data_IF_373969411948
#
_entry.id   IF_373969411948
#
_cell.length_a   1.000
_cell.length_b   1.000
_cell.length_c   1.000
_cell.angle_alpha   90.00
_cell.angle_beta   90.00
_cell.angle_gamma   90.00
#
_symmetry.space_group_name_H-M   'P 1'
#
loop_
_entity.id
_entity.type
_entity.pdbx_description
1 polymer ?
2 non-polymer ?
3 non-polymer ?
4 non-polymer ?
5 non-polymer ?
6 water ?
#
# COMPACT_ATOMS: atom_id res chain seq x y z
N UNK A 6 -1.48 26.70 -29.74
CA UNK A 6 -1.79 25.24 -29.68
C UNK A 6 -3.29 24.99 -29.76
N UNK A 7 -3.73 24.34 -30.83
CA UNK A 7 -5.15 24.03 -31.01
C UNK A 7 -5.63 22.97 -30.04
N UNK A 8 -6.92 22.68 -30.06
CA UNK A 8 -7.48 21.67 -29.18
C UNK A 8 -7.07 20.27 -29.63
N UNK A 9 -6.98 20.08 -30.95
CA UNK A 9 -6.61 18.80 -31.50
C UNK A 9 -5.14 18.47 -31.21
N UNK A 10 -4.29 19.47 -31.23
CA UNK A 10 -2.87 19.27 -30.97
C UNK A 10 -2.63 19.04 -29.49
N UNK A 11 -3.44 19.70 -28.66
CA UNK A 11 -3.35 19.61 -27.21
C UNK A 11 -3.92 18.29 -26.68
N UNK A 12 -4.99 17.81 -27.32
CA UNK A 12 -5.64 16.58 -26.90
C UNK A 12 -4.65 15.41 -27.04
N UNK A 13 -3.85 15.46 -28.09
CA UNK A 13 -2.87 14.43 -28.39
C UNK A 13 -1.63 14.53 -27.54
N UNK A 14 -1.10 15.74 -27.39
CA UNK A 14 0.10 16.01 -26.62
C UNK A 14 -0.10 15.67 -25.13
N UNK A 15 -1.29 15.96 -24.62
CA UNK A 15 -1.61 15.69 -23.23
C UNK A 15 -1.42 14.21 -22.91
N UNK A 16 -1.98 13.33 -23.72
CA UNK A 16 -1.85 11.89 -23.50
C UNK A 16 -0.40 11.41 -23.51
N UNK A 17 0.42 12.02 -24.36
CA UNK A 17 1.82 11.65 -24.45
C UNK A 17 2.52 12.01 -23.15
N UNK A 18 2.29 13.23 -22.68
CA UNK A 18 2.87 13.73 -21.43
C UNK A 18 2.44 12.93 -20.20
N UNK A 19 1.15 12.60 -20.12
CA UNK A 19 0.63 11.82 -19.01
C UNK A 19 1.31 10.47 -19.03
N UNK A 20 1.39 9.88 -20.22
CA UNK A 20 2.00 8.59 -20.43
C UNK A 20 3.46 8.58 -19.94
N UNK A 21 4.22 9.59 -20.33
CA UNK A 21 5.63 9.72 -19.95
C UNK A 21 5.84 10.15 -18.50
N UNK A 22 5.06 11.13 -18.04
CA UNK A 22 5.15 11.62 -16.66
C UNK A 22 4.74 10.55 -15.67
N UNK A 23 3.74 9.74 -16.03
CA UNK A 23 3.30 8.68 -15.14
C UNK A 23 4.33 7.56 -15.07
N UNK A 24 5.07 7.36 -16.15
CA UNK A 24 6.13 6.35 -16.17
C UNK A 24 7.22 6.83 -15.22
N UNK A 25 7.63 8.10 -15.37
CA UNK A 25 8.66 8.68 -14.50
C UNK A 25 8.22 8.62 -13.04
N UNK A 26 6.96 8.96 -12.80
CA UNK A 26 6.38 8.95 -11.47
C UNK A 26 6.35 7.54 -10.87
N UNK A 27 6.18 6.53 -11.73
CA UNK A 27 6.15 5.14 -11.30
C UNK A 27 7.55 4.72 -10.83
N UNK A 28 8.57 5.10 -11.61
CA UNK A 28 9.94 4.75 -11.27
C UNK A 28 10.37 5.47 -10.00
N UNK A 29 9.92 6.70 -9.86
CA UNK A 29 10.27 7.54 -8.71
C UNK A 29 9.55 7.17 -7.41
N UNK A 30 8.22 7.12 -7.46
CA UNK A 30 7.41 6.83 -6.28
C UNK A 30 7.20 5.34 -5.96
N UNK A 31 6.97 4.54 -7.00
CA UNK A 31 6.73 3.12 -6.81
C UNK A 31 7.99 2.27 -6.69
N UNK A 32 8.99 2.54 -7.53
CA UNK A 32 10.21 1.75 -7.50
C UNK A 32 11.31 2.38 -6.66
N UNK A 33 11.11 3.62 -6.26
CA UNK A 33 12.12 4.33 -5.47
C UNK A 33 13.42 4.31 -6.25
N UNK A 34 13.30 4.41 -7.57
CA UNK A 34 14.46 4.40 -8.44
C UNK A 34 14.21 5.20 -9.72
N UNK A 35 14.27 6.53 -9.63
CA UNK A 35 14.06 7.42 -10.78
C UNK A 35 15.12 7.27 -11.86
N UNK A 36 14.67 7.29 -13.11
CA UNK A 36 15.57 7.18 -14.26
C UNK A 36 16.08 8.55 -14.70
N UNK A 37 15.17 9.52 -14.87
CA UNK A 37 15.56 10.86 -15.28
C UNK A 37 15.72 11.79 -14.10
N UNK A 38 16.32 12.95 -14.34
CA UNK A 38 16.52 13.93 -13.29
C UNK A 38 15.29 14.80 -13.12
N UNK A 39 15.03 15.20 -11.89
CA UNK A 39 13.86 16.00 -11.58
C UNK A 39 13.55 17.12 -12.55
N UNK A 40 14.55 17.91 -12.95
CA UNK A 40 14.27 19.00 -13.86
C UNK A 40 13.66 18.53 -15.17
N UNK A 41 13.93 17.28 -15.53
CA UNK A 41 13.38 16.71 -16.76
C UNK A 41 11.88 16.48 -16.59
N UNK A 42 11.51 16.01 -15.40
CA UNK A 42 10.12 15.74 -15.06
C UNK A 42 9.36 17.06 -14.90
N UNK A 43 10.00 18.02 -14.23
CA UNK A 43 9.41 19.33 -13.98
C UNK A 43 9.01 20.10 -15.23
N UNK A 44 9.86 20.09 -16.25
CA UNK A 44 9.56 20.81 -17.49
C UNK A 44 8.36 20.18 -18.17
N UNK A 45 8.38 18.85 -18.29
CA UNK A 45 7.27 18.14 -18.91
C UNK A 45 5.99 18.35 -18.10
N UNK A 46 6.12 18.33 -16.78
CA UNK A 46 4.98 18.55 -15.89
C UNK A 46 4.40 19.94 -16.14
N UNK A 47 5.27 20.95 -16.19
CA UNK A 47 4.86 22.32 -16.44
C UNK A 47 4.21 22.44 -17.82
N UNK A 48 4.66 21.64 -18.76
CA UNK A 48 4.08 21.69 -20.10
C UNK A 48 2.66 21.14 -20.10
N UNK A 49 2.42 20.09 -19.34
CA UNK A 49 1.08 19.51 -19.26
C UNK A 49 0.14 20.44 -18.49
N UNK A 50 0.68 21.13 -17.50
CA UNK A 50 -0.12 22.06 -16.70
C UNK A 50 -0.55 23.24 -17.57
N UNK A 51 0.29 23.62 -18.54
CA UNK A 51 -0.05 24.72 -19.43
C UNK A 51 -1.20 24.25 -20.31
N UNK A 52 -1.07 23.04 -20.85
CA UNK A 52 -2.11 22.48 -21.71
C UNK A 52 -3.41 22.31 -20.95
N UNK A 53 -3.32 21.79 -19.73
CA UNK A 53 -4.51 21.58 -18.91
C UNK A 53 -5.17 22.88 -18.54
N UNK A 54 -4.38 23.92 -18.38
CA UNK A 54 -4.90 25.24 -18.04
C UNK A 54 -5.60 25.82 -19.28
N UNK A 55 -5.02 25.59 -20.45
CA UNK A 55 -5.60 26.09 -21.67
C UNK A 55 -6.90 25.35 -21.99
N UNK A 56 -6.89 24.03 -21.80
CA UNK A 56 -8.06 23.21 -22.05
C UNK A 56 -8.37 22.31 -20.87
N UNK A 57 -9.00 22.87 -19.83
CA UNK A 57 -9.36 22.12 -18.63
C UNK A 57 -10.13 20.83 -18.88
N UNK A 58 -10.71 20.70 -20.07
CA UNK A 58 -11.48 19.50 -20.41
C UNK A 58 -10.57 18.33 -20.75
N UNK A 59 -9.26 18.60 -20.83
CA UNK A 59 -8.29 17.54 -21.13
C UNK A 59 -7.75 16.90 -19.87
N UNK A 60 -8.16 17.43 -18.72
CA UNK A 60 -7.74 16.91 -17.43
C UNK A 60 -8.39 15.53 -17.25
N UNK A 61 -7.59 14.54 -16.85
CA UNK A 61 -8.09 13.18 -16.64
C UNK A 61 -7.70 12.70 -15.26
N UNK A 62 -8.42 11.68 -14.73
CA UNK A 62 -8.13 11.14 -13.41
C UNK A 62 -6.70 10.62 -13.24
N UNK A 63 -6.07 10.18 -14.32
CA UNK A 63 -4.71 9.67 -14.23
C UNK A 63 -3.65 10.71 -14.60
N UNK A 64 -4.06 11.97 -14.64
CA UNK A 64 -3.11 13.02 -14.95
C UNK A 64 -2.34 13.28 -13.66
N UNK A 65 -1.00 13.25 -13.71
CA UNK A 65 -0.17 13.47 -12.53
C UNK A 65 -0.39 14.81 -11.81
N UNK A 66 -1.07 15.75 -12.47
CA UNK A 66 -1.33 17.04 -11.84
C UNK A 66 -2.43 16.92 -10.78
N UNK A 67 -3.14 15.80 -10.79
CA UNK A 67 -4.23 15.57 -9.86
C UNK A 67 -3.77 15.16 -8.46
N UNK A 68 -2.56 14.64 -8.35
CA UNK A 68 -2.01 14.24 -7.07
C UNK A 68 -2.06 15.35 -6.01
N UNK A 69 -2.22 16.60 -6.43
CA UNK A 69 -2.25 17.72 -5.47
C UNK A 69 -3.59 17.87 -4.73
N UNK A 70 -4.59 17.13 -5.18
CA UNK A 70 -5.89 17.20 -4.54
C UNK A 70 -6.70 18.43 -4.91
N UNK A 71 -7.82 18.61 -4.23
CA UNK A 71 -8.68 19.76 -4.49
C UNK A 71 -10.05 19.62 -3.86
N UNK A 72 -10.62 18.41 -3.93
CA UNK A 72 -11.94 18.14 -3.37
C UNK A 72 -11.98 18.20 -1.86
N UNK A 73 -13.10 18.67 -1.33
CA UNK A 73 -13.32 18.72 0.11
C UNK A 73 -14.64 17.98 0.28
N UNK A 74 -14.65 16.92 1.09
CA UNK A 74 -15.88 16.16 1.31
C UNK A 74 -16.62 16.62 2.57
N UNK A 75 -17.92 16.36 2.60
CA UNK A 75 -18.74 16.72 3.77
C UNK A 75 -18.48 15.69 4.87
N UNK A 76 -18.14 14.48 4.43
CA UNK A 76 -17.85 13.38 5.34
C UNK A 76 -17.58 12.17 4.48
N UNK A 77 -17.23 11.05 5.11
CA UNK A 77 -16.94 9.83 4.37
C UNK A 77 -18.17 8.94 4.26
N UNK A 78 -18.26 8.18 3.18
CA UNK A 78 -19.38 7.25 2.99
C UNK A 78 -18.94 5.87 3.43
N UNK A 79 -19.91 5.01 3.71
CA UNK A 79 -19.61 3.65 4.12
C UNK A 79 -18.96 2.92 2.95
N UNK A 80 -17.99 2.07 3.28
CA UNK A 80 -17.29 1.28 2.26
C UNK A 80 -17.24 -0.19 2.66
N UNK A 81 -18.29 -0.94 2.29
CA UNK A 81 -18.38 -2.38 2.58
C UNK A 81 -17.25 -3.13 1.87
N UNK A 82 -16.71 -4.16 2.53
CA UNK A 82 -15.65 -4.96 1.95
C UNK A 82 -16.23 -6.29 1.47
N UNK A 83 -16.28 -6.47 0.15
CA UNK A 83 -16.79 -7.70 -0.45
C UNK A 83 -16.16 -8.92 0.22
N UNK A 84 -14.85 -8.84 0.42
CA UNK A 84 -14.09 -9.90 1.05
C UNK A 84 -13.63 -9.29 2.37
N UNK A 85 -13.81 -10.02 3.49
CA UNK A 85 -13.40 -9.49 4.80
C UNK A 85 -11.93 -9.15 4.92
N UNK A 86 -11.64 -8.16 5.74
CA UNK A 86 -10.26 -7.77 6.00
C UNK A 86 -10.01 -8.28 7.43
N UNK A 87 -9.64 -9.54 7.52
CA UNK A 87 -9.39 -10.19 8.79
C UNK A 87 -8.31 -9.55 9.63
N UNK A 88 -8.22 -10.00 10.88
CA UNK A 88 -7.20 -9.53 11.81
C UNK A 88 -6.07 -10.55 11.78
N UNK A 89 -5.03 -10.33 12.58
CA UNK A 89 -3.90 -11.24 12.63
C UNK A 89 -3.68 -11.75 14.04
N UNK A 90 -3.44 -13.04 14.17
CA UNK A 90 -3.17 -13.60 15.49
C UNK A 90 -1.75 -13.16 15.82
N UNK A 91 -1.46 -12.99 17.11
CA UNK A 91 -0.14 -12.53 17.53
C UNK A 91 0.69 -13.57 18.25
N UNK A 92 2.01 -13.40 18.11
CA UNK A 92 2.99 -14.26 18.75
C UNK A 92 3.99 -13.30 19.37
N UNK A 93 4.43 -13.58 20.58
CA UNK A 93 5.34 -12.66 21.25
C UNK A 93 6.71 -13.22 21.60
N UNK A 94 6.93 -14.49 21.31
CA UNK A 94 8.20 -15.12 21.65
C UNK A 94 8.57 -16.16 20.62
N UNK A 95 9.81 -16.64 20.69
CA UNK A 95 10.30 -17.67 19.78
C UNK A 95 9.40 -18.90 19.93
N UNK A 96 9.01 -19.19 21.17
CA UNK A 96 8.14 -20.34 21.42
C UNK A 96 6.82 -20.19 20.71
N UNK A 97 6.17 -19.04 20.86
CA UNK A 97 4.88 -18.81 20.21
C UNK A 97 4.95 -19.11 18.71
N UNK A 98 6.05 -18.73 18.08
CA UNK A 98 6.26 -18.93 16.65
C UNK A 98 6.39 -20.41 16.25
N UNK A 99 7.19 -21.16 17.00
CA UNK A 99 7.36 -22.58 16.71
C UNK A 99 6.06 -23.31 17.06
N UNK A 100 5.36 -22.77 18.05
CA UNK A 100 4.09 -23.33 18.50
C UNK A 100 3.11 -23.27 17.33
N UNK A 101 3.10 -22.11 16.67
CA UNK A 101 2.25 -21.86 15.51
C UNK A 101 2.66 -22.77 14.35
N UNK A 102 3.97 -22.89 14.12
CA UNK A 102 4.47 -23.73 13.05
C UNK A 102 4.10 -25.20 13.27
N UNK A 103 4.09 -25.64 14.53
CA UNK A 103 3.75 -27.01 14.81
C UNK A 103 2.28 -27.28 14.50
N UNK A 104 1.42 -26.31 14.81
CA UNK A 104 -0.02 -26.42 14.56
C UNK A 104 -0.30 -26.45 13.06
N UNK A 105 0.52 -25.71 12.31
CA UNK A 105 0.38 -25.64 10.86
C UNK A 105 0.80 -26.99 10.28
N UNK A 106 1.91 -27.53 10.79
CA UNK A 106 2.39 -28.82 10.32
C UNK A 106 1.42 -29.94 10.74
N UNK A 107 0.81 -29.79 11.91
CA UNK A 107 -0.14 -30.79 12.38
C UNK A 107 -1.37 -30.85 11.48
N UNK A 108 -1.86 -29.70 11.05
CA UNK A 108 -3.03 -29.64 10.18
C UNK A 108 -2.72 -30.05 8.73
N UNK A 109 -1.61 -29.56 8.19
CA UNK A 109 -1.23 -29.88 6.82
C UNK A 109 -0.60 -31.27 6.66
N UNK A 110 0.20 -31.68 7.64
CA UNK A 110 0.81 -33.00 7.58
C UNK A 110 2.16 -33.08 6.91
N UNK A 111 2.87 -31.95 6.85
CA UNK A 111 4.19 -31.91 6.23
C UNK A 111 4.79 -30.53 6.44
N UNK A 112 6.10 -30.39 6.23
CA UNK A 112 6.75 -29.08 6.40
C UNK A 112 6.13 -28.08 5.41
N UNK A 113 6.03 -26.81 5.80
CA UNK A 113 5.48 -25.79 4.91
C UNK A 113 6.39 -24.56 4.79
N UNK A 114 6.40 -23.94 3.61
CA UNK A 114 7.22 -22.75 3.40
C UNK A 114 6.40 -21.52 3.83
N UNK A 115 7.10 -20.55 4.41
CA UNK A 115 6.47 -19.33 4.88
C UNK A 115 6.96 -18.11 4.12
N UNK A 116 6.04 -17.24 3.74
CA UNK A 116 6.42 -16.01 3.08
C UNK A 116 6.43 -14.98 4.21
N UNK A 117 7.59 -14.39 4.46
CA UNK A 117 7.71 -13.43 5.55
C UNK A 117 7.78 -11.98 5.07
N UNK A 118 7.02 -11.12 5.74
CA UNK A 118 6.98 -9.69 5.42
C UNK A 118 7.06 -8.89 6.71
N UNK A 119 7.58 -7.67 6.62
CA UNK A 119 7.71 -6.79 7.78
C UNK A 119 6.32 -6.25 8.13
N UNK A 120 6.04 -6.16 9.42
CA UNK A 120 4.76 -5.66 9.90
C UNK A 120 4.81 -4.12 9.91
N UNK A 121 4.43 -3.54 8.77
CA UNK A 121 4.42 -2.10 8.56
C UNK A 121 3.49 -1.36 9.50
N UNK A 122 3.99 -0.30 10.14
CA UNK A 122 3.18 0.49 11.05
C UNK A 122 2.41 1.56 10.30
N UNK A 123 1.15 1.30 10.01
CA UNK A 123 0.34 2.25 9.30
C UNK A 123 -1.12 1.89 9.37
N UNK A 124 -1.84 2.16 8.28
CA UNK A 124 -3.27 1.89 8.20
C UNK A 124 -3.58 0.96 7.02
N UNK A 125 -4.28 -0.13 7.29
CA UNK A 125 -4.64 -1.08 6.25
C UNK A 125 -5.72 -0.50 5.37
N UNK A 126 -5.51 -0.56 4.06
CA UNK A 126 -6.46 -0.02 3.09
C UNK A 126 -6.72 -1.03 1.99
N UNK A 127 -7.86 -0.88 1.33
CA UNK A 127 -8.24 -1.75 0.23
C UNK A 127 -8.40 -0.92 -1.04
N UNK A 128 -7.85 -1.40 -2.15
CA UNK A 128 -7.96 -0.67 -3.40
C UNK A 128 -8.69 -1.52 -4.43
N UNK A 129 -9.61 -0.88 -5.14
CA UNK A 129 -10.41 -1.54 -6.17
C UNK A 129 -10.14 -0.92 -7.55
N UNK A 130 -9.83 -1.77 -8.53
CA UNK A 130 -9.53 -1.33 -9.90
C UNK A 130 -10.44 -1.98 -10.95
N UNK A 131 -10.95 -1.16 -11.86
CA UNK A 131 -11.80 -1.67 -12.94
C UNK A 131 -11.16 -1.38 -14.28
N UNK A 132 -10.77 -2.44 -14.97
CA UNK A 132 -10.13 -2.32 -16.27
C UNK A 132 -8.86 -1.49 -16.16
N UNK A 133 -8.16 -1.64 -15.04
CA UNK A 133 -6.91 -0.93 -14.82
C UNK A 133 -7.05 0.46 -14.22
N UNK A 134 -8.28 0.93 -14.09
CA UNK A 134 -8.58 2.25 -13.54
C UNK A 134 -8.91 2.20 -12.04
N UNK A 135 -8.30 3.10 -11.26
CA UNK A 135 -8.56 3.17 -9.82
C UNK A 135 -9.97 3.69 -9.61
N UNK A 136 -10.82 2.88 -8.99
CA UNK A 136 -12.20 3.29 -8.77
C UNK A 136 -12.62 3.45 -7.31
N UNK A 137 -11.97 2.74 -6.39
CA UNK A 137 -12.34 2.88 -4.99
C UNK A 137 -11.23 2.58 -4.01
N UNK A 138 -11.20 3.36 -2.94
CA UNK A 138 -10.22 3.20 -1.89
C UNK A 138 -10.95 3.24 -0.56
N UNK A 139 -10.64 2.29 0.33
CA UNK A 139 -11.31 2.24 1.61
C UNK A 139 -10.41 1.84 2.76
N UNK A 140 -10.76 2.33 3.95
CA UNK A 140 -10.03 2.00 5.15
C UNK A 140 -10.53 0.62 5.59
N UNK A 141 -9.78 -0.07 6.44
CA UNK A 141 -10.17 -1.37 6.90
C UNK A 141 -11.43 -1.30 7.76
N UNK A 142 -11.56 -0.23 8.54
CA UNK A 142 -12.71 -0.08 9.40
C UNK A 142 -12.77 -1.23 10.38
N UNK A 143 -13.95 -1.83 10.55
CA UNK A 143 -14.13 -2.94 11.45
C UNK A 143 -13.92 -4.30 10.79
N UNK A 144 -13.41 -4.29 9.56
CA UNK A 144 -13.16 -5.54 8.85
C UNK A 144 -14.12 -5.85 7.72
N UNK A 145 -15.39 -5.52 7.90
CA UNK A 145 -16.41 -5.76 6.88
C UNK A 145 -16.95 -4.45 6.31
N UNK A 146 -16.73 -3.36 7.04
CA UNK A 146 -17.16 -2.03 6.59
C UNK A 146 -16.14 -0.99 7.04
N UNK A 147 -15.64 -0.21 6.08
CA UNK A 147 -14.69 0.83 6.39
C UNK A 147 -15.21 2.14 5.84
N UNK A 148 -14.32 3.11 5.66
CA UNK A 148 -14.70 4.42 5.13
C UNK A 148 -14.19 4.56 3.70
N UNK A 149 -14.99 5.20 2.86
CA UNK A 149 -14.63 5.41 1.47
C UNK A 149 -13.68 6.61 1.33
N UNK A 150 -12.37 6.35 1.35
CA UNK A 150 -11.39 7.43 1.22
C UNK A 150 -10.72 7.43 -0.14
N UNK A 151 -11.52 7.22 -1.19
CA UNK A 151 -11.02 7.20 -2.55
C UNK A 151 -10.34 8.50 -2.94
N UNK A 152 -11.00 9.62 -2.70
CA UNK A 152 -10.45 10.92 -3.06
C UNK A 152 -9.12 11.23 -2.38
N UNK A 153 -8.96 10.82 -1.12
CA UNK A 153 -7.70 11.06 -0.42
C UNK A 153 -6.57 10.20 -0.98
N UNK A 154 -6.89 8.95 -1.30
CA UNK A 154 -5.88 8.05 -1.83
C UNK A 154 -5.36 8.49 -3.20
N UNK A 155 -6.16 9.30 -3.88
CA UNK A 155 -5.76 9.81 -5.18
C UNK A 155 -4.52 10.70 -5.06
N UNK A 156 -4.30 11.24 -3.86
CA UNK A 156 -3.17 12.13 -3.61
C UNK A 156 -1.92 11.39 -3.12
N UNK A 157 -2.07 10.11 -2.80
CA UNK A 157 -0.95 9.28 -2.34
C UNK A 157 -0.21 8.82 -3.59
N UNK A 158 0.90 9.51 -3.86
CA UNK A 158 1.77 9.32 -5.02
C UNK A 158 2.07 7.89 -5.50
N UNK A 159 2.31 6.97 -4.57
CA UNK A 159 2.63 5.59 -4.95
C UNK A 159 1.41 4.73 -5.32
N UNK A 160 0.22 5.29 -5.17
CA UNK A 160 -1.01 4.57 -5.51
C UNK A 160 -1.29 4.86 -6.99
N UNK A 161 -1.19 3.84 -7.84
CA UNK A 161 -1.42 4.01 -9.29
C UNK A 161 -2.85 4.37 -9.66
N UNK A 162 -3.04 5.39 -10.49
CA UNK A 162 -4.38 5.76 -10.89
C UNK A 162 -4.84 4.86 -12.04
N UNK A 163 -3.87 4.26 -12.73
CA UNK A 163 -4.14 3.36 -13.85
C UNK A 163 -3.03 2.30 -13.81
N UNK A 164 -3.42 1.03 -13.80
CA UNK A 164 -2.45 -0.09 -13.74
C UNK A 164 -1.73 -0.35 -15.05
N UNK A 165 -0.66 -1.13 -14.98
CA UNK A 165 0.13 -1.46 -16.16
C UNK A 165 -0.65 -2.37 -17.10
N UNK A 166 -1.77 -2.90 -16.62
CA UNK A 166 -2.64 -3.76 -17.41
C UNK A 166 -4.09 -3.44 -17.10
N UNK A 167 -4.95 -3.43 -18.13
CA UNK A 167 -6.37 -3.13 -17.94
C UNK A 167 -7.19 -4.21 -17.21
N UNK A 168 -6.64 -4.74 -16.11
CA UNK A 168 -7.36 -5.78 -15.35
C UNK A 168 -8.15 -5.22 -14.18
N UNK A 169 -9.09 -6.01 -13.69
CA UNK A 169 -9.93 -5.62 -12.58
C UNK A 169 -9.60 -6.44 -11.35
N UNK A 170 -9.10 -5.78 -10.31
CA UNK A 170 -8.72 -6.48 -9.09
C UNK A 170 -8.97 -5.69 -7.83
N UNK A 171 -8.93 -6.40 -6.71
CA UNK A 171 -9.09 -5.81 -5.39
C UNK A 171 -7.86 -6.23 -4.61
N UNK A 172 -7.07 -5.26 -4.17
CA UNK A 172 -5.85 -5.53 -3.41
C UNK A 172 -5.90 -4.80 -2.07
N UNK A 173 -5.13 -5.29 -1.11
CA UNK A 173 -5.07 -4.67 0.20
C UNK A 173 -3.60 -4.40 0.54
N UNK A 174 -3.35 -3.31 1.22
CA UNK A 174 -2.00 -2.96 1.59
C UNK A 174 -1.94 -2.03 2.78
N UNK A 175 -0.74 -1.61 3.13
CA UNK A 175 -0.54 -0.71 4.25
C UNK A 175 -0.20 0.72 3.78
N UNK A 176 -0.91 1.71 4.29
CA UNK A 176 -0.63 3.10 3.96
C UNK A 176 0.01 3.70 5.19
N UNK A 177 1.27 4.12 5.06
CA UNK A 177 2.01 4.67 6.18
C UNK A 177 2.62 6.05 5.88
N UNK A 178 3.29 6.59 6.89
CA UNK A 178 3.99 7.86 6.79
C UNK A 178 5.42 7.61 7.24
N UNK A 179 6.40 7.84 6.34
CA UNK A 179 7.81 7.63 6.67
C UNK A 179 8.25 8.39 7.91
N UNK A 180 9.25 7.86 8.62
CA UNK A 180 9.74 8.49 9.84
C UNK A 180 10.02 9.99 9.69
N UNK A 181 10.80 10.35 8.67
CA UNK A 181 11.13 11.75 8.45
C UNK A 181 9.95 12.68 8.18
N UNK A 182 8.92 12.18 7.50
CA UNK A 182 7.74 12.99 7.23
C UNK A 182 6.98 13.14 8.55
N UNK A 183 7.01 12.08 9.35
CA UNK A 183 6.34 12.06 10.64
C UNK A 183 6.98 13.14 11.51
N UNK A 184 8.31 13.16 11.55
CA UNK A 184 9.07 14.14 12.32
C UNK A 184 8.73 15.58 11.93
N UNK A 185 8.83 15.88 10.64
CA UNK A 185 8.56 17.22 10.13
C UNK A 185 7.13 17.64 10.40
N UNK A 186 6.20 16.70 10.26
CA UNK A 186 4.78 16.98 10.48
C UNK A 186 4.55 17.43 11.92
N UNK A 187 5.17 16.74 12.88
CA UNK A 187 5.01 17.13 14.28
C UNK A 187 5.61 18.50 14.57
N UNK A 188 6.75 18.80 13.96
CA UNK A 188 7.37 20.10 14.17
C UNK A 188 6.39 21.14 13.67
N UNK A 189 5.82 20.87 12.51
CA UNK A 189 4.87 21.79 11.90
C UNK A 189 3.68 22.01 12.82
N UNK A 190 3.18 20.95 13.43
CA UNK A 190 2.05 21.06 14.35
C UNK A 190 2.49 21.82 15.60
N UNK A 191 3.69 21.52 16.10
CA UNK A 191 4.22 22.20 17.27
C UNK A 191 4.29 23.70 17.01
N UNK A 192 4.76 24.06 15.82
CA UNK A 192 4.87 25.46 15.42
C UNK A 192 3.49 26.11 15.38
N UNK A 193 2.47 25.35 15.00
CA UNK A 193 1.12 25.89 14.91
C UNK A 193 0.33 25.70 16.21
N UNK A 194 0.99 25.23 17.26
CA UNK A 194 0.31 25.04 18.52
C UNK A 194 -0.71 23.91 18.53
N UNK A 195 -0.50 22.90 17.69
CA UNK A 195 -1.39 21.76 17.62
C UNK A 195 -0.80 20.61 18.42
N UNK A 196 -1.60 19.58 18.66
CA UNK A 196 -1.12 18.40 19.39
C UNK A 196 -0.39 17.53 18.39
N UNK A 197 0.80 17.07 18.74
CA UNK A 197 1.58 16.24 17.84
C UNK A 197 1.01 14.82 17.77
N UNK A 198 1.45 14.05 16.78
CA UNK A 198 0.98 12.67 16.65
C UNK A 198 1.94 11.78 17.45
N UNK A 199 1.35 10.90 18.26
CA UNK A 199 2.12 10.00 19.12
C UNK A 199 3.07 9.08 18.35
N UNK A 200 2.66 8.67 17.15
CA UNK A 200 3.48 7.78 16.33
C UNK A 200 3.04 7.89 14.87
N UNK A 201 3.83 7.32 13.94
CA UNK A 201 3.52 7.36 12.51
C UNK A 201 2.15 6.77 12.14
N UNK A 202 1.74 5.71 12.83
CA UNK A 202 0.45 5.08 12.58
C UNK A 202 -0.66 6.11 12.77
N UNK A 203 -0.61 6.80 13.91
CA UNK A 203 -1.60 7.82 14.20
C UNK A 203 -1.51 8.97 13.20
N UNK A 204 -0.31 9.28 12.77
CA UNK A 204 -0.12 10.36 11.79
C UNK A 204 -0.78 9.96 10.46
N UNK A 205 -0.61 8.70 10.07
CA UNK A 205 -1.21 8.18 8.84
C UNK A 205 -2.74 8.13 8.94
N UNK A 206 -3.24 7.50 10.01
CA UNK A 206 -4.68 7.38 10.25
C UNK A 206 -5.36 8.75 10.32
N UNK A 207 -4.77 9.67 11.05
CA UNK A 207 -5.35 11.00 11.17
C UNK A 207 -5.35 11.75 9.87
N UNK A 208 -4.32 11.53 9.05
CA UNK A 208 -4.19 12.18 7.76
C UNK A 208 -5.27 11.67 6.81
N UNK A 209 -5.55 10.38 6.87
CA UNK A 209 -6.53 9.77 5.99
C UNK A 209 -7.99 10.04 6.40
N UNK A 210 -8.17 10.71 7.54
CA UNK A 210 -9.51 11.04 8.02
C UNK A 210 -9.80 12.50 7.65
N UNK A 211 -8.79 13.16 7.10
CA UNK A 211 -8.88 14.54 6.66
C UNK A 211 -9.84 14.62 5.47
N UNK A 212 -10.76 15.57 5.50
CA UNK A 212 -11.73 15.72 4.43
C UNK A 212 -11.27 16.59 3.25
N UNK A 213 -10.28 17.44 3.48
CA UNK A 213 -9.74 18.30 2.43
C UNK A 213 -8.58 17.56 1.77
N UNK A 214 -8.78 17.09 0.54
CA UNK A 214 -7.73 16.36 -0.17
C UNK A 214 -6.46 17.17 -0.39
N UNK A 215 -6.59 18.49 -0.41
CA UNK A 215 -5.44 19.36 -0.62
C UNK A 215 -4.42 19.19 0.50
N UNK A 216 -4.92 18.93 1.71
CA UNK A 216 -4.09 18.75 2.91
C UNK A 216 -3.45 17.37 2.93
N UNK A 217 -4.25 16.35 2.62
CA UNK A 217 -3.79 14.96 2.60
C UNK A 217 -2.68 14.76 1.57
N UNK A 218 -2.74 15.53 0.49
CA UNK A 218 -1.76 15.46 -0.58
C UNK A 218 -0.40 15.89 -0.06
N UNK A 219 -0.42 16.71 0.99
CA UNK A 219 0.81 17.21 1.59
C UNK A 219 1.33 16.36 2.74
N UNK A 220 0.55 15.40 3.21
CA UNK A 220 0.98 14.56 4.33
C UNK A 220 2.08 13.54 4.00
N UNK A 221 2.47 13.49 2.73
CA UNK A 221 3.53 12.58 2.31
C UNK A 221 3.36 11.11 2.73
N UNK A 222 2.18 10.55 2.46
CA UNK A 222 1.90 9.16 2.81
C UNK A 222 2.44 8.23 1.72
N UNK A 223 2.77 6.99 2.09
CA UNK A 223 3.25 6.03 1.11
C UNK A 223 2.56 4.68 1.31
N UNK A 224 2.86 3.71 0.46
CA UNK A 224 2.21 2.41 0.57
C UNK A 224 3.09 1.17 0.31
N UNK A 225 2.62 0.05 0.82
CA UNK A 225 3.22 -1.27 0.64
C UNK A 225 2.00 -2.19 0.50
N UNK A 226 1.84 -2.79 -0.67
CA UNK A 226 0.72 -3.71 -0.91
C UNK A 226 1.16 -5.09 -0.46
N UNK A 227 0.31 -5.79 0.28
CA UNK A 227 0.68 -7.11 0.78
C UNK A 227 -0.24 -8.25 0.42
N UNK A 228 -1.37 -7.98 -0.24
CA UNK A 228 -2.28 -9.06 -0.60
C UNK A 228 -3.27 -8.79 -1.75
N UNK A 229 -3.66 -9.88 -2.41
CA UNK A 229 -4.65 -9.80 -3.50
C UNK A 229 -5.90 -10.46 -2.92
N UNK A 230 -6.99 -9.70 -2.88
CA UNK A 230 -8.26 -10.17 -2.35
C UNK A 230 -9.12 -10.78 -3.45
N UNK A 231 -9.21 -10.06 -4.56
CA UNK A 231 -9.97 -10.48 -5.73
C UNK A 231 -8.94 -10.50 -6.87
N UNK A 232 -8.51 -11.70 -7.22
CA UNK A 232 -7.49 -11.91 -8.24
C UNK A 232 -7.79 -11.50 -9.67
N UNK A 233 -9.07 -11.48 -10.05
CA UNK A 233 -9.39 -11.13 -11.43
C UNK A 233 -8.73 -12.15 -12.36
N UNK A 234 -7.91 -11.69 -13.33
CA UNK A 234 -7.23 -12.59 -14.26
C UNK A 234 -5.86 -13.07 -13.77
N UNK A 235 -5.41 -12.52 -12.64
CA UNK A 235 -4.12 -12.86 -12.07
C UNK A 235 -3.90 -14.33 -11.78
N UNK A 236 -2.66 -14.76 -12.00
CA UNK A 236 -2.24 -16.14 -11.81
C UNK A 236 -1.98 -16.48 -10.35
N UNK A 237 -0.77 -16.18 -9.87
CA UNK A 237 -0.33 -16.41 -8.49
C UNK A 237 -0.98 -17.55 -7.69
N UNK A 238 -0.16 -18.50 -7.27
CA UNK A 238 -0.62 -19.64 -6.48
C UNK A 238 0.00 -19.64 -5.07
N UNK A 239 0.91 -18.70 -4.84
CA UNK A 239 1.58 -18.55 -3.56
C UNK A 239 1.66 -17.06 -3.19
N UNK A 240 1.81 -16.77 -1.90
CA UNK A 240 1.89 -15.40 -1.43
C UNK A 240 3.10 -14.69 -2.03
N UNK A 241 4.21 -15.40 -2.13
CA UNK A 241 5.43 -14.83 -2.71
C UNK A 241 5.16 -14.38 -4.15
N UNK A 242 4.39 -15.17 -4.87
CA UNK A 242 4.02 -14.86 -6.25
C UNK A 242 3.06 -13.68 -6.28
N UNK A 243 2.15 -13.64 -5.31
CA UNK A 243 1.20 -12.54 -5.24
C UNK A 243 1.97 -11.22 -5.11
N UNK A 244 2.99 -11.21 -4.27
CA UNK A 244 3.79 -10.01 -4.06
C UNK A 244 4.55 -9.58 -5.31
N UNK A 245 5.02 -10.54 -6.09
CA UNK A 245 5.76 -10.21 -7.31
C UNK A 245 4.78 -9.73 -8.36
N UNK A 246 3.58 -10.30 -8.34
CA UNK A 246 2.56 -9.94 -9.30
C UNK A 246 1.92 -8.59 -8.99
N UNK A 247 1.95 -8.19 -7.72
CA UNK A 247 1.39 -6.89 -7.29
C UNK A 247 2.33 -5.83 -7.84
N UNK A 248 3.61 -6.16 -7.81
CA UNK A 248 4.63 -5.27 -8.29
C UNK A 248 4.58 -5.16 -9.82
N UNK A 249 4.32 -6.29 -10.49
CA UNK A 249 4.25 -6.32 -11.94
C UNK A 249 3.15 -5.44 -12.52
N UNK A 250 1.99 -5.46 -11.87
CA UNK A 250 0.85 -4.66 -12.36
C UNK A 250 0.91 -3.19 -11.94
N UNK A 251 1.98 -2.80 -11.24
CA UNK A 251 2.12 -1.40 -10.88
C UNK A 251 2.03 -0.96 -9.43
N UNK A 252 2.02 -1.90 -8.51
CA UNK A 252 1.93 -1.54 -7.10
C UNK A 252 3.25 -1.48 -6.39
N UNK A 253 3.27 -0.76 -5.27
CA UNK A 253 4.49 -0.65 -4.50
C UNK A 253 4.44 -1.76 -3.47
N UNK A 254 5.50 -2.55 -3.43
CA UNK A 254 5.59 -3.64 -2.47
C UNK A 254 6.86 -3.46 -1.64
N UNK A 255 6.99 -4.24 -0.59
CA UNK A 255 8.17 -4.12 0.28
C UNK A 255 9.28 -5.06 -0.15
N UNK A 256 10.45 -4.49 -0.48
CA UNK A 256 11.62 -5.25 -0.91
C UNK A 256 12.21 -6.24 0.10
N UNK A 257 11.97 -5.99 1.40
CA UNK A 257 12.53 -6.84 2.47
C UNK A 257 11.88 -8.23 2.66
N UNK A 258 10.89 -8.55 1.84
CA UNK A 258 10.18 -9.82 1.91
C UNK A 258 11.14 -10.99 1.71
N UNK A 259 10.77 -12.15 2.26
CA UNK A 259 11.59 -13.34 2.11
C UNK A 259 10.80 -14.63 2.25
N UNK A 260 11.09 -15.58 1.37
CA UNK A 260 10.42 -16.87 1.39
C UNK A 260 11.32 -17.82 2.18
N UNK A 261 10.81 -18.34 3.29
CA UNK A 261 11.58 -19.24 4.14
C UNK A 261 10.99 -20.65 4.06
N UNK A 262 11.86 -21.63 3.83
CA UNK A 262 11.42 -23.02 3.73
C UNK A 262 11.21 -23.69 5.07
N UNK A 263 11.84 -23.17 6.12
CA UNK A 263 11.70 -23.74 7.45
C UNK A 263 11.30 -22.69 8.47
N UNK A 264 10.95 -23.15 9.67
CA UNK A 264 10.56 -22.26 10.74
C UNK A 264 11.82 -21.66 11.35
N UNK A 265 12.96 -22.30 11.10
CA UNK A 265 14.24 -21.83 11.63
C UNK A 265 14.74 -20.68 10.77
N UNK A 266 14.47 -20.75 9.48
CA UNK A 266 14.86 -19.70 8.55
C UNK A 266 14.00 -18.48 8.85
N UNK A 267 12.78 -18.75 9.32
CA UNK A 267 11.84 -17.69 9.69
C UNK A 267 12.31 -16.97 10.94
N UNK A 268 12.88 -17.71 11.89
CA UNK A 268 13.35 -17.08 13.11
C UNK A 268 14.58 -16.26 12.81
N UNK A 269 15.43 -16.80 11.94
CA UNK A 269 16.65 -16.10 11.55
C UNK A 269 16.25 -14.81 10.85
N UNK A 270 15.14 -14.86 10.11
CA UNK A 270 14.64 -13.68 9.39
C UNK A 270 14.15 -12.65 10.40
N UNK A 271 13.44 -13.11 11.41
CA UNK A 271 12.92 -12.23 12.45
C UNK A 271 14.07 -11.51 13.12
N UNK A 272 15.08 -12.27 13.54
CA UNK A 272 16.26 -11.71 14.19
C UNK A 272 16.99 -10.74 13.26
N UNK A 273 17.17 -11.14 12.01
CA UNK A 273 17.85 -10.31 11.03
C UNK A 273 17.29 -8.88 11.06
N UNK A 274 15.99 -8.77 10.80
CA UNK A 274 15.32 -7.48 10.78
C UNK A 274 15.01 -6.91 12.15
N UNK A 275 15.26 -7.69 13.19
CA UNK A 275 15.04 -7.20 14.54
C UNK A 275 16.16 -6.19 14.79
N UNK A 276 17.31 -6.46 14.18
CA UNK A 276 18.46 -5.58 14.30
C UNK A 276 18.32 -4.41 13.32
N UNK A 277 18.13 -4.75 12.05
CA UNK A 277 17.98 -3.76 10.99
C UNK A 277 16.83 -2.78 11.23
N UNK A 278 15.92 -3.15 12.14
CA UNK A 278 14.76 -2.34 12.46
C UNK A 278 14.96 -0.83 12.40
N UNK A 279 15.83 -0.32 13.26
CA UNK A 279 16.11 1.12 13.34
C UNK A 279 16.65 1.76 12.06
N UNK A 280 17.17 0.96 11.14
CA UNK A 280 17.75 1.46 9.91
C UNK A 280 16.77 1.68 8.75
N UNK A 281 15.50 1.33 8.96
CA UNK A 281 14.51 1.50 7.91
C UNK A 281 13.86 2.87 8.01
N UNK A 282 13.50 3.47 6.85
CA UNK A 282 12.87 4.80 6.82
C UNK A 282 11.44 4.82 7.34
N UNK A 283 10.94 3.65 7.73
CA UNK A 283 9.58 3.51 8.22
C UNK A 283 9.55 2.60 9.44
N UNK A 284 8.55 2.79 10.30
CA UNK A 284 8.43 1.96 11.49
C UNK A 284 7.71 0.64 11.24
N UNK A 285 8.22 -0.40 11.89
CA UNK A 285 7.62 -1.72 11.83
C UNK A 285 7.57 -2.16 13.28
N UNK A 286 6.59 -2.97 13.65
CA UNK A 286 6.51 -3.43 15.02
C UNK A 286 6.48 -4.94 15.05
N UNK A 287 7.03 -5.54 14.01
CA UNK A 287 7.08 -7.00 13.96
C UNK A 287 7.26 -7.59 12.58
N UNK A 288 6.96 -8.88 12.47
CA UNK A 288 7.07 -9.62 11.23
C UNK A 288 5.76 -10.37 11.02
N UNK A 289 5.31 -10.45 9.77
CA UNK A 289 4.09 -11.19 9.46
C UNK A 289 4.50 -12.45 8.70
N UNK A 290 4.22 -13.60 9.32
CA UNK A 290 4.55 -14.90 8.75
C UNK A 290 3.33 -15.47 8.04
N UNK A 291 3.48 -15.84 6.77
CA UNK A 291 2.35 -16.37 6.03
C UNK A 291 2.64 -17.69 5.34
N UNK A 292 1.70 -18.63 5.47
CA UNK A 292 1.85 -19.91 4.80
C UNK A 292 1.86 -19.52 3.32
N UNK A 293 2.95 -19.84 2.64
CA UNK A 293 3.09 -19.47 1.24
C UNK A 293 2.04 -20.02 0.26
N UNK A 294 1.85 -21.33 0.24
CA UNK A 294 0.90 -21.94 -0.67
C UNK A 294 -0.57 -21.62 -0.40
N UNK A 295 -1.24 -21.02 -1.37
CA UNK A 295 -2.65 -20.69 -1.23
C UNK A 295 -3.49 -21.95 -1.01
N UNK A 296 -3.11 -23.04 -1.67
CA UNK A 296 -3.84 -24.29 -1.53
C UNK A 296 -3.84 -24.67 -0.05
N UNK A 297 -2.74 -24.35 0.63
CA UNK A 297 -2.60 -24.66 2.05
C UNK A 297 -3.28 -23.65 2.97
N UNK A 298 -3.33 -22.40 2.55
CA UNK A 298 -4.00 -21.36 3.33
C UNK A 298 -5.47 -21.72 3.36
N UNK A 299 -5.97 -22.19 2.21
CA UNK A 299 -7.37 -22.59 2.07
C UNK A 299 -7.68 -23.73 3.02
N UNK A 300 -6.78 -24.70 3.12
CA UNK A 300 -6.98 -25.83 4.01
C UNK A 300 -7.13 -25.40 5.45
N UNK A 301 -6.22 -24.53 5.90
CA UNK A 301 -6.23 -24.02 7.27
C UNK A 301 -7.42 -23.14 7.59
N UNK A 302 -7.91 -22.40 6.60
CA UNK A 302 -9.06 -21.54 6.82
C UNK A 302 -8.84 -20.43 7.84
N UNK A 303 -9.95 -19.86 8.31
CA UNK A 303 -9.89 -18.77 9.28
C UNK A 303 -10.67 -19.08 10.54
N UNK A 304 -10.24 -18.45 11.63
CA UNK A 304 -10.96 -18.57 12.89
C UNK A 304 -12.08 -17.54 12.64
N UNK A 305 -12.76 -17.11 13.68
CA UNK A 305 -13.80 -16.13 13.45
C UNK A 305 -13.21 -14.73 13.18
N UNK A 306 -12.00 -14.47 13.69
CA UNK A 306 -11.38 -13.15 13.52
C UNK A 306 -10.10 -13.08 12.69
N UNK A 307 -9.38 -14.19 12.56
CA UNK A 307 -8.12 -14.19 11.83
C UNK A 307 -7.82 -15.51 11.12
N UNK A 308 -6.90 -15.47 10.13
CA UNK A 308 -6.54 -16.70 9.41
C UNK A 308 -5.75 -17.65 10.29
N UNK A 309 -5.85 -18.94 10.03
CA UNK A 309 -5.10 -19.91 10.82
C UNK A 309 -3.77 -20.17 10.12
N UNK A 310 -3.58 -19.51 8.98
CA UNK A 310 -2.38 -19.68 8.18
C UNK A 310 -1.38 -18.52 8.25
N UNK A 311 -1.58 -17.63 9.21
CA UNK A 311 -0.67 -16.49 9.38
C UNK A 311 -0.61 -16.07 10.83
N UNK A 312 0.50 -15.46 11.21
CA UNK A 312 0.69 -14.96 12.56
C UNK A 312 1.64 -13.77 12.48
N UNK A 313 1.40 -12.79 13.34
CA UNK A 313 2.23 -11.60 13.38
C UNK A 313 3.11 -11.60 14.61
N UNK A 314 4.41 -11.73 14.41
CA UNK A 314 5.32 -11.71 15.53
C UNK A 314 5.57 -10.25 15.90
N UNK A 315 5.01 -9.85 17.05
CA UNK A 315 5.13 -8.48 17.55
C UNK A 315 6.42 -8.27 18.33
N UNK A 316 7.12 -7.19 18.04
CA UNK A 316 8.37 -6.87 18.74
C UNK A 316 8.09 -6.43 20.17
N UNK A 317 8.96 -6.84 21.12
CA UNK A 317 8.83 -6.50 22.54
C UNK A 317 9.02 -5.01 22.82
X LIG B 1 -19.98 -0.93 -2.51
X LIG B 1 -19.38 0.58 -2.35
X LIG B 1 -20.99 -1.05 -1.47
X LIG B 1 -20.46 -1.10 -3.71
X LIG B 1 -18.85 -1.77 -2.17
X LIG C 1 -5.67 17.78 11.64
X LIG C 1 -5.61 17.34 13.21
X LIG C 1 -7.07 18.03 11.38
X LIG C 1 -4.92 18.83 11.43
X LIG C 1 -5.26 16.57 10.95
X LIG D 1 9.80 -0.55 -14.96
X LIG D 1 9.07 -1.45 -13.83
X LIG D 1 9.26 0.79 -14.77
X LIG D 1 11.09 -0.60 -14.80
X LIG D 1 9.30 -1.08 -16.20
X LIG E 1 -13.00 -3.78 -0.85
X LIG E 1 -11.98 -4.92 -1.42
X LIG E 1 -14.32 -4.33 -1.06
X LIG E 1 -12.74 -3.53 0.39
X LIG E 1 -12.78 -2.70 -1.77
X LIG F 1 4.66 16.53 -9.49
X LIG F 1 4.95 16.23 -8.08
X LIG F 1 4.55 14.88 -7.58
X LIG F 1 4.22 17.27 -7.14
X LIG F 1 6.49 16.54 -7.84
X LIG F 1 7.06 16.51 -6.49
X LIG F 1 8.57 16.36 -6.59
X LIG F 1 8.94 15.03 -7.05
X LIG F 1 9.30 17.35 -7.56
X LIG F 1 10.48 17.87 -6.96
X LIG F 1 9.60 16.48 -8.78
X LIG F 1 10.71 16.93 -9.53
X LIG F 1 9.85 15.16 -8.19
X LIG F 1 9.59 14.01 -9.10
X LIG F 1 10.64 13.46 -9.90
X LIG F 1 10.34 12.40 -10.75
X LIG F 1 11.46 11.80 -11.62
X LIG F 1 11.16 10.90 -12.36
X LIG F 1 12.69 12.27 -11.56
X LIG F 1 8.97 11.85 -10.84
X LIG F 1 7.96 12.44 -10.02
X LIG F 1 8.25 13.53 -9.14
X LIG G 1 1.62 -5.14 7.70
X LIG G 1 -4.40 -7.50 9.70
X LIG G 1 -3.65 -10.98 6.05
X LIG G 1 -5.03 -11.13 6.72
X LIG G 1 -3.87 -10.85 4.54
X LIG G 1 -2.85 -12.26 6.33
X LIG G 1 -4.66 -6.60 10.90
X LIG G 1 -4.08 -4.63 9.46
X LIG G 1 2.66 -4.88 7.10
X LIG G 1 -1.60 -9.52 6.07
X LIG G 1 1.20 -7.26 6.34
X LIG G 1 0.77 -6.29 7.27
X LIG G 1 -0.55 -6.44 7.81
X LIG G 1 -0.88 -8.45 6.49
X LIG G 1 -2.88 -9.73 6.56
X LIG G 1 0.37 -8.31 5.98
X LIG G 1 -3.47 -8.88 7.47
X LIG G 1 -1.41 -7.52 7.43
X LIG G 1 -2.75 -7.77 7.92
X LIG G 1 2.47 -7.22 5.74
X LIG G 1 1.15 -4.43 8.79
X LIG G 1 -3.33 -6.89 8.86
X LIG G 1 -5.05 -5.25 10.41
X LIG G 1 -3.81 -5.59 8.30
X LIG G 1 -5.45 -4.38 11.47
X LIG G 1 -5.45 -3.01 11.27
X LIG G 1 -5.86 -2.20 12.29
X LIG G 1 -6.27 -2.66 13.54
X LIG G 1 -6.24 -4.05 13.68
X LIG G 1 -5.84 -4.91 12.68
X LIG H 1 -0.30 5.59 -13.38
X LIG H 1 -1.61 6.08 -13.70
X LIG H 1 0.46 6.44 -12.37
X LIG H 1 -0.47 6.71 -11.30
X LIG H 1 1.95 6.17 -12.15
X LIG H 1 2.28 5.33 -11.03
#
# INVERSE_FOLDING_TARGET
MEQQPLTLTAATTRAQELRKQLNQYSHEYYVKDQPSVEDYVYDRLYKELVDIETEFPDLITPDSPTQRVGGKVLSGFEKAPHDIPMYSLNDGFSKEDIFAFDERVRKAIGKPVAYCCELKIDGLAISLRYENGVFVRGATRGDGTVGENITENLRTVRSVPMRLTEPISVEVRGECYMPKQSFVALNEEREENGQDIFANPRNAAAGSLRQLDTKIVAKRNLNTFLYTVADFGPMKAKTQFEALEELSAIGFRTNPERQLCQSIDEVWAYIEEYHEKRSTLPYEIDGIVIKVNEFALQDELGFTVKAPRWAIAYKFPPEEAETVLEHHHHHH
SO4 S O1 O2 O3 O4
SO4 S O1 O2 O3 O4
SO4 S O1 O2 O3 O4
SO4 S O1 O2 O3 O4
NMN O3P P O1P O2P O5R C5R C4R O4R C3R O3R C2R O2R C1R N1 C2 C3 C7 O7 N7 C4 C5 C6
3BD C12 C13 C8 C9 C10 C11 C14 C15 O1 N3 C1 C2 C3 C4 C7 N1 N2 C5 C6 N4 N5 N6 N7 C16 C17 N8 C18 C19 C20 N9
GOL C1 O1 C2 O2 C3 O3
#
